data_IF_294209757012
#
_entry.id   IF_294209757012
#
_cell.length_a   1.000
_cell.length_b   1.000
_cell.length_c   1.000
_cell.angle_alpha   90.00
_cell.angle_beta   90.00
_cell.angle_gamma   90.00
#
_symmetry.space_group_name_H-M   'P 1'
#
loop_
_entity.id
_entity.type
_entity.pdbx_description
1 polymer ?
#
# COMPACT_ATOMS: atom_id res chain seq x y z
N UNK A 1 52.43 33.40 25.04
CA UNK A 1 51.71 32.92 24.77
C UNK A 1 50.22 32.97 24.78
N UNK A 2 50.48 32.56 23.20
CA UNK A 2 48.84 32.57 22.21
C UNK A 2 48.64 31.84 22.51
N UNK A 3 47.53 31.43 23.96
CA UNK A 3 46.33 30.33 23.42
C UNK A 3 45.89 30.14 22.21
N UNK A 4 46.06 29.08 20.84
CA UNK A 4 45.72 28.73 19.98
C UNK A 4 44.50 27.86 20.37
N UNK A 5 43.39 27.71 21.16
CA UNK A 5 42.27 27.32 21.19
C UNK A 5 41.85 26.45 20.18
N UNK A 6 42.81 25.67 19.69
CA UNK A 6 42.18 24.81 18.42
C UNK A 6 41.03 23.75 18.88
N UNK A 7 40.15 24.45 18.25
CA UNK A 7 38.68 23.92 18.40
C UNK A 7 39.00 22.22 18.74
N UNK A 8 38.66 21.41 19.67
CA UNK A 8 38.12 19.77 19.57
C UNK A 8 36.48 19.41 19.05
N UNK A 9 36.56 20.25 17.87
CA UNK A 9 35.33 20.02 17.42
C UNK A 9 35.31 18.99 16.50
N UNK A 10 35.11 17.92 16.40
CA UNK A 10 34.78 17.23 15.35
C UNK A 10 33.93 17.59 14.31
N UNK A 11 34.25 18.34 13.29
CA UNK A 11 33.57 18.77 12.24
C UNK A 11 34.01 18.10 10.59
N UNK A 12 32.53 18.31 9.39
CA UNK A 12 33.05 18.40 8.34
C UNK A 12 34.15 19.02 7.78
N UNK A 13 35.21 19.06 6.98
CA UNK A 13 35.88 19.69 6.32
C UNK A 13 35.28 19.87 4.82
N UNK A 14 34.45 18.75 4.51
CA UNK A 14 34.31 18.96 2.88
C UNK A 14 32.82 17.41 3.03
N UNK A 15 32.19 17.81 1.84
CA UNK A 15 31.28 16.76 1.46
C UNK A 15 31.35 16.35 -0.24
N UNK A 16 31.46 15.40 -0.92
CA UNK A 16 31.60 14.73 -2.16
C UNK A 16 30.30 14.13 -2.57
N UNK A 17 29.44 14.76 -3.43
CA UNK A 17 28.33 14.00 -3.81
C UNK A 17 29.10 12.81 -4.95
N UNK A 18 28.91 11.58 -4.64
CA UNK A 18 29.29 10.48 -5.83
C UNK A 18 28.24 10.03 -6.95
N UNK A 19 28.56 9.36 -7.50
CA UNK A 19 27.64 8.94 -9.00
C UNK A 19 26.13 8.55 -7.78
N UNK A 20 25.38 8.88 -8.84
CA UNK A 20 23.84 8.16 -8.25
C UNK A 20 23.89 6.33 -8.60
N UNK A 21 23.62 5.77 -7.74
CA UNK A 21 23.21 4.41 -7.75
C UNK A 21 21.93 4.02 -8.53
N UNK A 22 22.14 2.29 -9.12
CA UNK A 22 21.07 2.27 -9.87
C UNK A 22 19.48 1.91 -8.96
N UNK A 23 19.74 2.15 -8.23
CA UNK A 23 18.44 1.80 -6.52
C UNK A 23 18.22 3.04 -6.87
N UNK A 24 18.70 4.49 -6.90
CA UNK A 24 18.32 5.69 -7.04
C UNK A 24 19.14 6.81 -5.86
N UNK A 25 19.89 6.16 -5.27
CA UNK A 25 20.46 6.46 -4.01
C UNK A 25 22.07 7.38 -4.39
N UNK A 26 22.13 8.29 -3.66
CA UNK A 26 23.51 8.65 -3.50
C UNK A 26 24.39 8.46 -2.36
N UNK A 27 25.63 8.04 -3.33
CA UNK A 27 27.05 8.08 -2.12
C UNK A 27 27.56 9.92 -2.11
N UNK A 28 27.07 9.81 -0.86
CA UNK A 28 28.12 10.97 -0.11
C UNK A 28 29.62 10.45 0.64
N UNK A 29 30.36 10.95 0.14
CA UNK A 29 31.50 10.85 0.41
C UNK A 29 32.38 12.14 1.74
N UNK A 30 32.28 11.90 2.84
CA UNK A 30 32.49 12.96 4.26
C UNK A 30 33.86 12.88 4.28
N UNK A 31 35.17 13.66 4.67
CA UNK A 31 36.19 13.92 5.11
C UNK A 31 35.93 14.33 6.91
N UNK A 32 36.12 13.60 7.97
CA UNK A 32 35.94 14.08 9.35
C UNK A 32 37.12 14.61 9.97
N UNK A 33 37.49 15.46 10.40
CA UNK A 33 38.52 15.78 11.25
C UNK A 33 38.54 14.96 12.57
N UNK A 34 40.08 14.71 13.16
CA UNK A 34 39.71 13.82 14.38
C UNK A 34 39.95 15.37 15.31
N UNK A 35 40.44 16.34 14.89
CA UNK A 35 40.46 17.41 15.71
C UNK A 35 41.64 17.77 16.62
N UNK A 36 42.68 16.59 16.29
CA UNK A 36 44.19 16.68 16.28
C UNK A 36 45.07 17.42 15.35
N UNK A 37 46.24 17.93 16.00
CA UNK A 37 47.35 19.18 15.10
C UNK A 37 47.85 18.08 13.84
N UNK A 38 47.40 16.88 13.79
CA UNK A 38 48.05 16.15 12.61
C UNK A 38 46.93 16.04 11.97
N UNK A 39 47.37 16.06 10.15
CA UNK A 39 46.03 15.78 9.09
C UNK A 39 45.79 14.60 8.88
N UNK A 40 45.03 13.45 9.98
CA UNK A 40 44.51 12.18 10.07
C UNK A 40 43.29 12.43 9.81
N UNK A 41 42.77 12.64 9.09
CA UNK A 41 41.41 12.95 8.14
C UNK A 41 41.23 11.06 7.99
N UNK A 42 39.90 11.26 8.40
CA UNK A 42 38.92 10.12 8.30
C UNK A 42 38.00 10.37 7.05
N UNK A 43 37.99 9.00 5.89
CA UNK A 43 36.78 8.99 5.00
C UNK A 43 35.88 8.23 5.55
N UNK A 44 34.78 8.94 6.01
CA UNK A 44 33.16 8.24 5.69
C UNK A 44 32.66 8.32 4.43
N UNK A 45 31.82 7.42 4.53
CA UNK A 45 30.45 6.67 3.46
C UNK A 45 29.34 6.70 3.88
N UNK A 46 28.23 7.76 3.33
CA UNK A 46 27.12 7.44 3.96
C UNK A 46 26.31 7.38 2.62
N UNK A 47 24.98 6.81 2.77
CA UNK A 47 24.03 6.26 1.15
C UNK A 47 23.25 7.41 1.64
N UNK A 48 22.62 8.12 1.17
CA UNK A 48 21.70 9.21 0.63
C UNK A 48 20.50 8.23 0.42
N UNK A 49 20.14 7.21 0.60
CA UNK A 49 18.56 6.82 -0.16
C UNK A 49 17.83 7.63 -0.23
N UNK A 50 17.09 7.21 -1.57
CA UNK A 50 16.10 8.04 -2.08
C UNK A 50 15.47 8.24 -1.21
N UNK A 51 14.82 9.42 -0.89
CA UNK A 51 13.31 9.93 0.07
C UNK A 51 12.31 8.59 -0.14
N UNK A 52 12.05 7.63 0.31
CA UNK A 52 11.20 6.70 0.50
C UNK A 52 9.72 7.26 0.88
N UNK A 53 9.19 8.07 0.01
CA UNK A 53 8.05 8.24 -0.23
C UNK A 53 7.97 6.83 -1.03
N UNK A 54 7.28 5.77 0.02
CA UNK A 54 7.23 3.90 0.05
C UNK A 54 6.41 3.71 -1.89
N UNK A 55 6.92 4.27 -2.60
CA UNK A 55 6.40 3.87 -3.78
C UNK A 55 6.07 2.22 -3.61
N UNK A 56 6.07 1.98 -2.94
CA UNK A 56 5.67 0.03 -2.99
C UNK A 56 4.25 0.18 -1.62
N UNK A 57 4.07 0.80 -0.57
CA UNK A 57 3.08 0.97 0.14
C UNK A 57 1.79 0.96 -0.66
N UNK A 58 0.85 0.22 -0.85
CA UNK A 58 -0.28 0.44 -1.58
C UNK A 58 -0.81 1.85 -1.47
N UNK A 59 -1.38 2.73 -1.86
CA UNK A 59 -2.45 3.51 -2.27
C UNK A 59 -3.58 3.10 -1.25
N UNK A 60 -3.71 3.85 0.05
CA UNK A 60 -4.82 3.09 1.01
C UNK A 60 -5.35 4.52 1.76
N UNK A 61 -6.69 4.46 1.74
CA UNK A 61 -7.47 5.22 2.47
C UNK A 61 -7.90 5.21 4.25
N UNK A 62 -6.65 4.21 4.75
CA UNK A 62 -6.59 3.69 6.08
C UNK A 62 -5.54 4.65 6.49
N UNK A 63 -5.79 6.17 6.77
CA UNK A 63 -4.95 7.11 7.06
C UNK A 63 -4.64 6.65 9.23
N UNK A 64 -5.44 6.59 9.54
CA UNK A 64 -5.01 5.89 11.32
C UNK A 64 -4.90 4.74 11.54
N UNK A 65 -4.92 3.83 10.62
CA UNK A 65 -4.25 2.33 10.71
C UNK A 65 -4.66 1.28 11.61
N UNK A 66 -5.98 1.54 12.09
CA UNK A 66 -6.81 0.80 12.40
C UNK A 66 -7.74 -0.09 11.51
N UNK A 67 -7.17 -0.46 10.36
CA UNK A 67 -7.21 -1.92 9.81
C UNK A 67 -8.47 -1.32 8.40
N UNK A 68 -9.25 -0.45 8.61
CA UNK A 68 -10.33 -0.12 7.90
C UNK A 68 -10.70 1.10 7.74
N UNK A 69 -11.57 1.77 6.40
CA UNK A 69 -11.51 2.84 5.29
C UNK A 69 -12.73 3.62 5.91
N UNK A 70 -13.06 4.55 7.14
CA UNK A 70 -13.91 4.67 7.43
C UNK A 70 -14.06 6.31 8.12
N UNK A 71 -14.93 6.85 8.54
CA UNK A 71 -15.04 8.31 9.07
C UNK A 71 -13.84 8.71 9.92
N UNK A 72 -13.04 8.02 10.36
CA UNK A 72 -12.26 8.45 11.39
C UNK A 72 -10.91 8.42 10.54
N UNK A 73 -10.97 7.78 9.51
CA UNK A 73 -9.75 8.06 8.99
C UNK A 73 -9.78 10.08 7.83
N UNK A 74 -11.16 9.91 7.34
CA UNK A 74 -11.80 10.77 6.63
C UNK A 74 -11.53 12.34 7.52
N UNK A 75 -11.64 12.84 9.14
CA UNK A 75 -11.30 13.05 10.08
C UNK A 75 -9.57 13.37 10.24
N UNK A 76 -8.98 12.15 9.68
CA UNK A 76 -7.65 12.46 9.69
C UNK A 76 -7.05 13.30 8.88
N UNK A 77 -7.24 12.93 7.31
CA UNK A 77 -7.43 13.70 6.42
C UNK A 77 -7.86 15.36 6.63
N UNK A 78 -8.70 15.49 7.47
CA UNK A 78 -9.52 16.68 7.27
C UNK A 78 -8.64 17.75 7.99
N UNK A 79 -8.09 16.91 9.38
CA UNK A 79 -6.78 17.87 9.85
C UNK A 79 -5.71 17.62 9.51
N UNK A 80 -5.57 17.05 8.45
CA UNK A 80 -4.28 17.07 7.89
C UNK A 80 -3.88 18.19 6.36
N UNK A 81 -4.79 18.02 5.67
CA UNK A 81 -5.04 18.88 4.28
C UNK A 81 -4.66 20.38 4.31
N UNK A 82 -4.25 20.99 5.49
CA UNK A 82 -3.49 22.19 5.76
C UNK A 82 -2.27 22.15 6.11
N UNK A 83 -1.61 21.54 7.07
CA UNK A 83 -0.24 21.09 7.12
C UNK A 83 1.00 21.12 6.88
N UNK A 84 1.53 22.52 6.31
CA UNK A 84 2.62 22.20 5.64
C UNK A 84 4.02 21.91 5.98
N UNK A 85 4.25 20.68 6.46
CA UNK A 85 5.56 19.84 6.93
C UNK A 85 5.09 18.37 6.42
N UNK A 86 6.02 18.19 5.63
CA UNK A 86 5.81 16.33 5.00
C UNK A 86 4.99 15.24 5.82
N UNK A 87 3.74 15.43 5.37
CA UNK A 87 2.72 14.73 6.13
C UNK A 87 3.25 13.52 5.93
N UNK A 88 2.59 11.96 6.42
CA UNK A 88 2.58 11.03 6.37
C UNK A 88 1.22 10.31 6.70
N UNK A 89 0.84 9.00 6.29
CA UNK A 89 0.05 8.68 6.29
C UNK A 89 -1.00 8.91 7.53
N UNK A 90 -0.29 9.16 8.95
CA UNK A 90 -1.57 9.19 9.78
C UNK A 90 -1.71 10.97 9.65
N UNK A 91 -1.35 11.86 8.79
CA UNK A 91 -1.76 12.89 8.33
C UNK A 91 -2.74 13.22 7.34
N UNK A 92 -3.05 12.01 6.95
CA UNK A 92 -4.18 11.40 5.10
C UNK A 92 -3.70 11.59 4.14
N UNK A 93 -2.21 11.51 3.96
CA UNK A 93 -1.00 11.05 2.33
C UNK A 93 -1.65 9.73 2.55
N UNK A 94 -2.11 9.29 2.04
CA UNK A 94 -2.42 8.29 1.37
C UNK A 94 -1.80 7.61 0.15
N UNK A 95 -1.37 8.69 -0.81
CA UNK A 95 -0.52 8.31 -1.96
C UNK A 95 0.61 8.26 -1.41
N UNK A 96 1.05 8.98 -0.33
CA UNK A 96 2.82 8.83 0.07
C UNK A 96 3.54 9.68 -0.84
N UNK A 97 2.92 11.04 -1.05
CA UNK A 97 3.21 11.90 -2.63
C UNK A 97 4.28 13.11 -1.65
N UNK A 98 4.03 12.93 -0.22
CA UNK A 98 4.46 14.20 0.56
C UNK A 98 3.46 15.15 0.88
N UNK A 99 1.80 15.03 0.22
CA UNK A 99 1.27 16.62 0.37
C UNK A 99 -0.21 15.68 0.91
N UNK A 100 -1.02 16.17 1.31
CA UNK A 100 -1.94 15.90 1.85
C UNK A 100 -3.30 16.58 0.95
N UNK A 101 -3.89 16.11 -0.28
CA UNK A 101 -4.61 16.96 -0.92
C UNK A 101 -6.12 15.97 -1.23
N UNK A 102 -6.25 16.62 -2.69
CA UNK A 102 -7.55 15.81 -3.03
C UNK A 102 -7.33 14.37 -3.54
N UNK A 103 -6.02 13.89 -4.14
CA UNK A 103 -5.25 12.72 -4.54
C UNK A 103 -5.73 11.58 -3.58
N UNK A 104 -5.21 11.87 -2.08
CA UNK A 104 -5.50 11.36 -0.97
C UNK A 104 -6.75 10.96 -0.62
N UNK A 105 -7.91 12.44 -0.94
CA UNK A 105 -8.96 12.24 -0.51
C UNK A 105 -9.90 10.79 -2.11
N UNK A 106 -9.45 10.89 -2.81
CA UNK A 106 -10.12 10.17 -4.10
C UNK A 106 -9.20 8.59 -3.47
N UNK A 107 -8.23 8.11 -2.96
CA UNK A 107 -7.92 7.17 -2.67
C UNK A 107 -9.27 6.56 -1.47
N UNK A 108 -9.08 7.76 -0.02
CA UNK A 108 -10.42 7.07 0.53
C UNK A 108 -11.74 6.94 -0.39
N UNK A 109 -11.98 7.99 -0.72
CA UNK A 109 -13.49 7.68 -1.37
C UNK A 109 -12.93 6.38 -2.09
N UNK A 110 -12.36 5.82 -2.59
CA UNK A 110 -12.23 4.29 -3.68
C UNK A 110 -12.09 3.50 -2.96
N UNK A 111 -12.00 3.66 -1.26
CA UNK A 111 -11.59 2.22 -0.44
C UNK A 111 -12.82 2.59 0.69
N UNK A 112 -13.40 3.40 0.90
CA UNK A 112 -14.31 3.33 1.75
C UNK A 112 -15.55 2.34 1.99
N UNK A 113 -15.25 1.97 3.33
CA UNK A 113 -15.72 0.44 3.36
C UNK A 113 -15.20 -0.34 3.22
N UNK A 114 -13.75 -0.58 2.58
CA UNK A 114 -12.70 -1.59 3.01
C UNK A 114 -12.20 -1.62 4.36
N UNK A 115 -12.33 -3.26 4.57
CA UNK A 115 -12.12 -3.49 6.24
C UNK A 115 -12.97 -3.07 7.18
N UNK A 116 -14.37 -2.22 6.57
CA UNK A 116 -14.93 -1.84 7.92
C UNK A 116 -15.66 -3.09 8.20
N UNK A 117 -15.78 -3.58 9.65
CA UNK A 117 -16.18 -4.41 10.20
C UNK A 117 -17.67 -4.83 9.76
N UNK A 118 -17.99 -5.42 8.93
CA UNK A 118 -19.48 -6.31 8.78
C UNK A 118 -19.52 -6.92 10.25
N UNK A 119 -20.88 -7.17 10.29
CA UNK A 119 -21.50 -8.06 11.65
C UNK A 119 -21.81 -9.52 11.20
N UNK A 120 -21.03 -9.83 10.22
CA UNK A 120 -20.84 -10.64 9.80
C UNK A 120 -19.36 -11.56 10.86
N UNK A 121 -19.72 -12.22 11.93
CA UNK A 121 -19.39 -12.58 12.98
C UNK A 121 -18.65 -13.61 13.29
N UNK A 122 -18.61 -14.70 12.03
CA UNK A 122 -18.21 -16.03 11.82
C UNK A 122 -16.95 -15.91 10.56
N UNK A 123 -17.31 -15.11 9.69
CA UNK A 123 -16.32 -14.37 8.86
C UNK A 123 -17.00 -15.60 7.23
N UNK A 124 -18.72 -15.99 7.46
CA UNK A 124 -18.85 -16.96 6.37
C UNK A 124 -19.60 -16.41 4.73
N UNK A 125 -19.24 -14.73 5.03
CA UNK A 125 -19.94 -13.69 3.75
C UNK A 125 -21.28 -13.31 3.85
N UNK A 126 -21.99 -14.20 5.60
CA UNK A 126 -23.15 -13.86 5.37
C UNK A 126 -23.85 -13.11 6.42
N UNK A 127 -25.01 -12.52 6.37
CA UNK A 127 -25.19 -12.02 7.67
C UNK A 127 -26.35 -12.40 8.46
N UNK A 128 -26.37 -13.37 8.99
CA UNK A 128 -27.69 -14.09 9.41
C UNK A 128 -28.10 -14.43 11.29
N UNK A 129 -28.67 -14.69 11.45
CA UNK A 129 -29.41 -15.67 12.73
C UNK A 129 -27.68 -16.15 13.45
N UNK A 130 -27.22 -16.94 12.79
CA UNK A 130 -25.51 -17.20 13.52
C UNK A 130 -24.55 -16.39 13.85
N UNK A 131 -24.57 -14.98 13.33
CA UNK A 131 -24.04 -14.03 13.58
C UNK A 131 -24.52 -13.40 14.69
N UNK A 132 -25.86 -12.79 14.98
CA UNK A 132 -26.55 -12.49 15.87
C UNK A 132 -26.11 -13.25 17.36
N UNK A 133 -26.43 -14.77 16.97
CA UNK A 133 -26.30 -15.31 18.03
C UNK A 133 -24.64 -15.35 18.86
N UNK A 134 -23.77 -15.05 18.03
CA UNK A 134 -22.15 -14.71 18.45
C UNK A 134 -21.90 -13.11 18.92
N UNK A 135 -22.81 -12.65 18.46
CA UNK A 135 -22.80 -11.07 19.22
C UNK A 135 -23.89 -10.77 20.65
N UNK A 136 -24.58 -12.36 20.95
CA UNK A 136 -25.23 -12.73 22.23
C UNK A 136 -24.36 -13.51 23.15
N UNK A 137 -23.67 -14.11 22.95
CA UNK A 137 -22.68 -14.68 23.56
C UNK A 137 -21.38 -14.05 24.08
N UNK A 138 -21.26 -12.81 23.16
CA UNK A 138 -19.95 -11.87 23.68
C UNK A 138 -20.96 -10.92 24.10
N UNK A 139 -21.56 -10.42 24.61
CA UNK A 139 -22.13 -9.39 24.83
C UNK A 139 -21.69 -8.63 26.52
N UNK A 140 -21.14 -7.58 26.62
CA UNK A 140 -20.42 -7.15 28.01
C UNK A 140 -19.02 -7.91 28.04
N UNK A 141 -18.88 -8.70 27.30
CA UNK A 141 -17.52 -9.50 27.56
C UNK A 141 -16.55 -9.49 26.41
N UNK A 142 -16.72 -10.01 25.21
CA UNK A 142 -16.00 -9.23 23.94
C UNK A 142 -15.34 -7.92 23.80
N UNK A 143 -14.54 -8.47 23.14
CA UNK A 143 -13.78 -7.33 22.46
C UNK A 143 -13.36 -6.77 20.79
N UNK A 144 -13.86 -7.79 20.15
CA UNK A 144 -13.29 -8.71 18.86
C UNK A 144 -14.27 -8.47 17.87
N UNK A 145 -14.60 -8.54 16.59
CA UNK A 145 -15.33 -8.85 16.09
C UNK A 145 -15.70 -10.29 15.99
N UNK A 146 -14.75 -11.33 16.04
CA UNK A 146 -15.56 -12.98 15.96
C UNK A 146 -15.99 -12.60 17.40
N UNK A 147 -16.21 -12.01 18.52
CA UNK A 147 -16.76 -11.90 19.79
C UNK A 147 -18.16 -10.92 19.83
N UNK A 148 -17.90 -10.36 18.51
CA UNK A 148 -19.76 -9.43 18.40
C UNK A 148 -19.46 -7.46 18.38
N UNK A 149 -18.10 -7.35 18.22
CA UNK A 149 -17.49 -6.09 18.34
C UNK A 149 -17.80 -5.69 16.63
N UNK A 150 -18.73 -5.31 16.07
CA UNK A 150 -19.14 -4.90 15.14
C UNK A 150 -18.70 -3.15 14.44
N UNK A 151 -18.41 -2.33 15.72
CA UNK A 151 -18.08 -1.24 15.41
C UNK A 151 -16.72 -0.80 15.92
N UNK A 152 -15.56 -2.09 16.21
CA UNK A 152 -14.71 -2.01 16.47
C UNK A 152 -13.93 -0.90 17.79
N UNK A 153 -15.01 -1.16 18.77
CA UNK A 153 -14.96 -0.06 19.89
C UNK A 153 -14.06 -0.68 20.83
N UNK A 154 -14.03 -1.94 20.77
CA UNK A 154 -12.88 -3.13 21.84
C UNK A 154 -14.33 -3.06 22.77
N UNK A 155 -15.62 -3.16 22.19
CA UNK A 155 -17.03 -3.19 23.77
C UNK A 155 -17.93 -3.74 22.55
N UNK A 156 -18.74 -5.20 22.65
CA UNK A 156 -19.55 -5.54 22.31
C UNK A 156 -20.46 -5.02 23.09
N UNK A 157 -21.57 -4.27 22.57
CA UNK A 157 -22.90 -3.85 23.37
C UNK A 157 -24.02 -3.77 22.51
N UNK A 158 -24.73 -2.70 22.68
CA UNK A 158 -26.10 -2.78 21.86
C UNK A 158 -26.36 -1.38 20.39
N UNK A 159 -24.82 -0.89 20.43
CA UNK A 159 -24.03 -0.25 19.24
C UNK A 159 -23.63 -1.24 17.94
N UNK A 160 -23.26 -2.37 18.25
CA UNK A 160 -22.94 -2.97 17.81
C UNK A 160 -24.04 -4.04 16.97
N UNK A 161 -25.40 -3.98 17.88
CA UNK A 161 -26.39 -4.80 17.44
C UNK A 161 -27.54 -3.99 16.32
N UNK A 162 -26.76 -2.87 16.22
CA UNK A 162 -27.74 -1.96 15.45
C UNK A 162 -26.56 -2.16 14.32
N UNK A 163 -25.45 -2.58 13.91
CA UNK A 163 -25.19 -2.80 12.49
C UNK A 163 -25.46 -4.06 12.25
N UNK A 164 -25.47 -5.29 13.13
CA UNK A 164 -26.63 -6.04 12.70
C UNK A 164 -27.45 -5.68 12.11
N UNK A 165 -28.66 -4.98 12.82
CA UNK A 165 -30.04 -4.97 12.68
C UNK A 165 -30.24 -4.23 11.01
N UNK A 166 -29.05 -2.86 10.84
CA UNK A 166 -29.13 -2.67 9.41
C UNK A 166 -28.63 -3.56 8.17
N UNK A 167 -27.86 -4.68 8.67
CA UNK A 167 -27.13 -4.88 7.41
C UNK A 167 -27.63 -6.46 7.46
N UNK A 168 -28.43 -6.85 8.38
CA UNK A 168 -28.94 -8.68 8.59
C UNK A 168 -29.62 -9.05 7.05
N UNK A 169 -29.46 -9.84 6.55
CA UNK A 169 -30.16 -10.21 5.26
C UNK A 169 -29.70 -9.69 3.93
N UNK A 170 -28.53 -8.48 4.11
CA UNK A 170 -27.82 -8.10 2.69
C UNK A 170 -26.47 -9.25 2.98
N UNK A 171 -26.35 -9.68 1.55
CA UNK A 171 -24.97 -10.42 1.36
C UNK A 171 -23.68 -9.22 1.47
N UNK A 172 -22.52 -9.43 2.06
CA UNK A 172 -21.50 -8.81 2.50
C UNK A 172 -20.56 -8.58 1.11
N UNK A 173 -20.60 -7.38 0.85
CA UNK A 173 -20.06 -6.58 -0.74
C UNK A 173 -18.60 -6.65 -0.20
N UNK A 174 -18.23 -7.75 -0.30
CA UNK A 174 -16.63 -7.54 -0.50
C UNK A 174 -16.40 -7.02 -2.24
N UNK A 175 -16.01 -5.45 -2.15
CA UNK A 175 -15.47 -5.08 -3.29
C UNK A 175 -14.65 -6.30 -3.89
N UNK A 176 -15.57 -6.74 -4.92
CA UNK A 176 -14.71 -7.94 -6.04
C UNK A 176 -13.54 -7.00 -6.79
N UNK A 177 -12.39 -7.40 -6.48
CA UNK A 177 -11.58 -6.29 -7.11
C UNK A 177 -11.66 -6.92 -8.75
N UNK A 178 -11.64 -5.81 -9.19
CA UNK A 178 -11.82 -5.86 -10.93
C UNK A 178 -11.61 -7.16 -11.28
N UNK A 179 -12.54 -7.43 -11.92
CA UNK A 179 -12.29 -8.92 -12.97
C UNK A 179 -11.76 -8.03 -14.53
N UNK A 180 -10.23 -8.13 -14.66
CA UNK A 180 -9.34 -7.94 -15.36
C UNK A 180 -10.13 -8.92 -16.20
N UNK A 181 -11.15 -8.10 -17.36
CA UNK A 181 -11.68 -8.94 -18.90
C UNK A 181 -10.47 -9.36 -19.70
N UNK A 182 -10.69 -11.15 -19.17
CA UNK A 182 -9.72 -11.91 -19.97
C UNK A 182 -10.07 -11.96 -21.41
N UNK A 183 -8.92 -11.12 -21.94
CA UNK A 183 -9.38 -10.70 -23.18
C UNK A 183 -9.38 -12.19 -23.53
N UNK A 184 -10.62 -12.77 -24.41
CA UNK A 184 -10.63 -13.35 -24.86
C UNK A 184 -9.55 -13.72 -25.71
N UNK A 185 -8.81 -15.35 -25.46
CA UNK A 185 -7.91 -15.77 -26.03
C UNK A 185 -7.69 -16.00 -27.94
N UNK A 186 -7.53 -15.56 -28.76
CA UNK A 186 -7.30 -15.35 -30.15
C UNK A 186 -7.45 -16.58 -30.64
N UNK A 187 -8.19 -17.42 -29.95
CA UNK A 187 -8.07 -19.07 -30.56
C UNK A 187 -8.98 -18.81 -32.16
N UNK A 188 -10.14 -18.22 -32.33
CA UNK A 188 -10.45 -17.52 -33.69
C UNK A 188 -9.40 -17.33 -34.16
N UNK A 189 -8.21 -16.43 -34.55
CA UNK A 189 -7.18 -15.93 -35.17
C UNK A 189 -6.32 -17.51 -35.25
N UNK A 190 -5.88 -18.09 -34.34
CA UNK A 190 -5.06 -19.49 -34.31
C UNK A 190 -6.08 -20.54 -35.35
N UNK A 191 -7.26 -20.24 -35.43
CA UNK A 191 -8.05 -21.46 -36.44
C UNK A 191 -8.01 -21.23 -38.04
N UNK A 192 -8.50 -19.81 -38.05
CA UNK A 192 -8.27 -19.06 -39.63
C UNK A 192 -6.47 -19.24 -40.10
N UNK A 193 -5.73 -19.30 -39.33
CA UNK A 193 -3.98 -19.08 -39.51
C UNK A 193 -4.27 -20.61 -40.01
N UNK A 194 -4.64 -21.60 -39.53
CA UNK A 194 -4.33 -23.40 -39.46
C UNK A 194 -5.09 -23.74 -40.66
N UNK A 195 -6.39 -22.64 -41.22
CA UNK A 195 -7.67 -23.05 -42.24
C UNK A 195 -6.41 -22.98 -43.52
N UNK A 196 -5.60 -21.52 -43.27
CA UNK A 196 -5.36 -20.81 -44.31
C UNK A 196 -3.76 -21.19 -44.61
N UNK A 197 -3.11 -21.90 -43.96
CA UNK A 197 -2.13 -22.85 -43.90
C UNK A 197 -1.49 -24.13 -44.43
N UNK A 198 -3.40 -25.02 -43.91
CA UNK A 198 -3.54 -26.26 -44.59
C UNK A 198 -2.92 -26.29 -46.03
N UNK A 199 -3.73 -25.71 -47.21
CA UNK A 199 -3.63 -25.57 -48.05
C UNK A 199 -2.39 -25.96 -49.13
N UNK A 200 -1.45 -25.13 -48.50
CA UNK A 200 -0.03 -24.41 -48.76
C UNK A 200 0.41 -25.87 -48.29
N UNK A 201 0.63 -26.29 -47.02
CA UNK A 201 1.34 -27.79 -47.09
C UNK A 201 0.85 -28.82 -47.68
N UNK A 202 -0.07 -28.94 -48.52
CA UNK A 202 -0.75 -29.98 -49.18
C UNK A 202 -0.15 -29.72 -50.28
N UNK A 203 -0.06 -28.27 -51.01
CA UNK A 203 0.81 -28.28 -52.03
C UNK A 203 2.04 -28.85 -52.83
N UNK A 204 2.86 -27.97 -50.83
CA UNK A 204 4.11 -28.45 -51.05
C UNK A 204 4.29 -30.14 -51.45
N UNK A 205 3.55 -31.03 -50.69
CA UNK A 205 3.66 -32.27 -50.61
C UNK A 205 3.46 -33.15 -51.97
N UNK A 206 2.59 -32.03 -52.73
CA UNK A 206 2.50 -32.49 -54.20
C UNK A 206 3.10 -32.27 -55.25
N UNK A 207 3.92 -31.01 -54.73
CA UNK A 207 5.20 -30.85 -55.62
C UNK A 207 6.51 -31.92 -55.68
N UNK A 208 6.80 -32.50 -54.02
CA UNK A 208 7.63 -33.13 -54.17
C UNK A 208 7.83 -34.75 -54.86
N UNK A 209 6.74 -35.11 -55.20
CA UNK A 209 5.77 -36.26 -55.75
C UNK A 209 6.50 -36.52 -57.34
N UNK A 210 6.61 -35.69 -57.67
CA UNK A 210 6.35 -35.49 -59.35
C UNK A 210 7.72 -35.50 -59.50
N UNK A 211 8.92 -35.04 -58.89
CA UNK A 211 10.14 -35.42 -59.53
C UNK A 211 11.45 -36.38 -58.69
N UNK A 212 10.44 -37.53 -58.64
CA UNK A 212 11.50 -38.46 -59.05
C UNK A 212 10.80 -39.51 -60.29
#
# INVERSE_FOLDING_TARGET
MIDDQIGNDQNLEGIGVGPRLPNGSWILLGVVDSGDPISSNTIVSFELAPLSLIANDPDTGDFDQDGNTDGQDFLTWQLGCNVSSLPGLGHGDGTHDGEVDGDDLAVWESTFGVGASTPDFNGDSDIDGTDVLIWQNGFNSGTTLAEGDANNSMFVDGADLTFWQDAHGQPVLVAAGASLSVPEPTTWGLLILAHLLHPLLIRQQRIDACTE
#
